data_IF_018077563215
#
_entry.id   IF_018077563215
#
_cell.length_a   1.000
_cell.length_b   1.000
_cell.length_c   1.000
_cell.angle_alpha   90.00
_cell.angle_beta   90.00
_cell.angle_gamma   90.00
#
_symmetry.space_group_name_H-M   'P 1'
#
loop_
_entity.id
_entity.type
_entity.pdbx_description
1 polymer ?
#
# COMPACT_ATOMS: atom_id res chain seq x y z
N UNK A 1 -5.13 21.11 -20.25
CA UNK A 1 -6.23 21.68 -18.63
C UNK A 1 -5.42 21.97 -18.02
N UNK A 2 -5.43 23.43 -17.41
CA UNK A 2 -4.91 23.46 -15.42
C UNK A 2 -5.84 21.99 -14.53
N UNK A 3 -4.40 21.50 -14.01
CA UNK A 3 -4.93 21.16 -12.44
C UNK A 3 -5.69 21.58 -11.37
N UNK A 4 -6.82 21.43 -11.24
CA UNK A 4 -8.07 21.31 -10.21
C UNK A 4 -7.89 20.90 -8.66
N UNK A 5 -8.45 21.80 -7.91
CA UNK A 5 -8.85 21.02 -6.26
C UNK A 5 -10.45 20.46 -6.08
N UNK A 6 -10.08 19.03 -6.58
CA UNK A 6 -11.55 18.32 -6.07
C UNK A 6 -12.13 18.36 -4.89
N UNK A 7 -13.74 18.57 -4.50
CA UNK A 7 -14.11 19.20 -2.89
C UNK A 7 -14.94 18.15 -3.35
N UNK A 8 -14.44 16.90 -2.30
CA UNK A 8 -16.11 15.56 -2.71
C UNK A 8 -16.47 15.56 -0.79
N UNK A 9 -17.73 15.26 -1.08
CA UNK A 9 -18.82 15.17 0.10
C UNK A 9 -19.91 14.85 -0.48
N UNK A 10 -21.00 14.44 0.28
CA UNK A 10 -22.25 14.09 0.27
C UNK A 10 -23.12 15.42 0.39
N UNK A 11 -23.03 15.93 -1.10
CA UNK A 11 -23.91 17.21 -0.81
C UNK A 11 -25.81 17.44 -0.19
N UNK A 12 -25.89 16.66 -0.55
CA UNK A 12 -27.69 16.20 0.42
C UNK A 12 -27.21 17.21 1.39
N UNK A 13 -26.14 16.37 2.71
CA UNK A 13 -26.14 17.09 4.29
C UNK A 13 -24.96 18.26 4.32
N UNK A 14 -24.13 18.05 3.34
CA UNK A 14 -23.18 18.78 3.50
C UNK A 14 -22.56 20.67 2.66
N UNK A 15 -23.83 20.33 1.72
CA UNK A 15 -23.77 21.82 0.85
C UNK A 15 -23.15 23.39 1.70
N UNK A 16 -23.38 23.34 2.78
CA UNK A 16 -23.10 24.43 3.10
C UNK A 16 -21.14 24.89 3.28
N UNK A 17 -20.91 23.02 3.99
CA UNK A 17 -19.78 23.18 4.16
C UNK A 17 -18.43 23.18 2.56
N UNK A 18 -19.07 22.48 1.99
CA UNK A 18 -18.53 22.51 0.48
C UNK A 18 -18.82 23.59 -0.12
N UNK A 19 -19.49 24.53 -0.22
CA UNK A 19 -19.20 25.65 -0.62
C UNK A 19 -18.70 26.47 0.10
N UNK A 20 -18.33 26.37 1.32
CA UNK A 20 -17.24 27.17 2.29
C UNK A 20 -16.15 26.85 2.00
N UNK A 21 -15.36 25.57 2.09
CA UNK A 21 -14.06 25.36 1.06
C UNK A 21 -13.79 25.56 -0.11
N UNK A 22 -14.94 25.43 -1.04
CA UNK A 22 -14.66 25.95 -2.59
C UNK A 22 -14.57 27.79 -2.74
N UNK A 23 -14.81 28.27 -1.34
CA UNK A 23 -14.85 29.84 -1.69
C UNK A 23 -13.48 30.41 -1.13
N UNK A 24 -12.71 29.55 -0.40
CA UNK A 24 -11.90 29.58 0.20
C UNK A 24 -10.44 29.42 -0.90
N UNK A 25 -10.64 28.16 -1.06
CA UNK A 25 -10.03 27.49 -2.36
C UNK A 25 -9.59 28.70 -3.54
N UNK A 26 -10.92 29.27 -4.01
CA UNK A 26 -11.36 30.08 -5.18
C UNK A 26 -10.40 31.47 -5.19
N UNK A 27 -10.64 31.55 -3.38
CA UNK A 27 -9.96 33.38 -2.99
C UNK A 27 -8.73 33.35 -3.45
N UNK A 28 -7.75 32.40 -3.94
CA UNK A 28 -6.02 32.65 -4.44
C UNK A 28 -6.45 32.10 -5.27
N UNK A 29 -7.52 32.10 -6.33
CA UNK A 29 -7.58 31.77 -8.09
C UNK A 29 -7.57 30.17 -8.12
N UNK A 30 -7.70 29.20 -7.81
CA UNK A 30 -7.39 28.06 -7.44
C UNK A 30 -8.66 27.06 -8.54
N UNK A 31 -8.87 26.67 -9.62
CA UNK A 31 -9.94 26.01 -10.27
C UNK A 31 -10.26 24.79 -8.83
N UNK A 32 -11.67 24.89 -8.81
CA UNK A 32 -12.56 23.68 -8.26
C UNK A 32 -13.56 23.41 -8.93
N UNK A 33 -13.58 21.81 -8.01
CA UNK A 33 -14.57 20.83 -8.87
C UNK A 33 -15.28 20.45 -7.28
N UNK A 34 -16.51 20.53 -7.39
CA UNK A 34 -17.28 20.06 -6.58
C UNK A 34 -18.03 18.54 -6.99
N UNK A 35 -17.56 17.59 -6.04
CA UNK A 35 -18.04 16.34 -6.38
C UNK A 35 -19.03 15.73 -5.59
N UNK A 36 -20.10 15.23 -6.12
CA UNK A 36 -21.20 14.72 -5.11
C UNK A 36 -21.13 13.09 -4.87
N UNK A 37 -21.20 12.96 -3.31
CA UNK A 37 -21.13 11.38 -3.33
C UNK A 37 -22.36 10.63 -2.33
N UNK A 38 -23.45 11.55 -2.79
CA UNK A 38 -24.75 11.26 -1.67
C UNK A 38 -25.23 10.25 -2.83
N UNK A 39 -25.75 9.18 -1.25
CA UNK A 39 -26.38 8.05 -1.96
C UNK A 39 -27.97 8.12 -1.67
N UNK A 40 -28.20 9.01 -1.62
CA UNK A 40 -30.10 8.84 -1.88
C UNK A 40 -30.70 9.47 -2.70
N UNK A 41 -30.20 10.47 -3.62
CA UNK A 41 -30.66 10.46 -5.19
C UNK A 41 -30.76 11.49 -5.04
N UNK A 42 -30.97 12.81 -4.20
CA UNK A 42 -31.20 13.59 -4.43
C UNK A 42 -30.61 14.81 -5.48
N UNK A 43 -30.48 15.53 -6.19
CA UNK A 43 -30.02 16.18 -6.86
C UNK A 43 -29.43 17.19 -6.34
N UNK A 44 -27.98 17.75 -6.38
CA UNK A 44 -27.61 19.41 -5.34
C UNK A 44 -27.24 20.35 -6.48
N UNK A 45 -27.89 21.13 -6.68
CA UNK A 45 -27.58 22.15 -7.41
C UNK A 45 -25.77 23.04 -7.24
N UNK A 46 -25.15 22.52 -6.05
CA UNK A 46 -23.87 23.06 -6.33
C UNK A 46 -22.59 21.77 -6.88
N UNK A 47 -22.95 20.61 -7.46
CA UNK A 47 -22.16 20.01 -7.35
C UNK A 47 -21.87 19.80 -9.35
N UNK A 48 -20.37 20.23 -9.41
CA UNK A 48 -20.47 20.47 -10.67
C UNK A 48 -20.26 19.03 -11.51
N UNK A 49 -19.93 17.98 -10.36
CA UNK A 49 -20.21 16.46 -11.13
C UNK A 49 -21.28 15.90 -10.05
N UNK A 50 -22.54 15.25 -10.82
CA UNK A 50 -23.13 15.35 -9.69
C UNK A 50 -22.84 13.32 -9.31
N UNK A 51 -23.98 13.42 -7.90
CA UNK A 51 -24.12 11.78 -7.62
C UNK A 51 -24.56 10.65 -8.65
N UNK A 52 -25.45 10.81 -9.43
CA UNK A 52 -25.59 10.17 -10.63
C UNK A 52 -24.43 10.16 -11.72
N UNK A 53 -23.49 11.51 -12.10
CA UNK A 53 -22.34 10.56 -12.76
C UNK A 53 -21.15 10.18 -12.16
N UNK A 54 -20.73 10.11 -10.81
CA UNK A 54 -20.24 9.35 -10.05
C UNK A 54 -20.42 7.76 -10.00
N UNK A 55 -21.90 7.37 -9.85
CA UNK A 55 -22.77 5.91 -9.62
C UNK A 55 -22.51 5.97 -10.90
N UNK A 56 -22.53 5.95 -11.89
CA UNK A 56 -22.01 5.66 -13.76
C UNK A 56 -20.75 5.15 -13.74
N UNK A 57 -19.78 5.27 -13.25
CA UNK A 57 -18.48 4.91 -12.94
C UNK A 57 -18.64 3.82 -12.42
N UNK A 58 -19.32 3.06 -11.80
CA UNK A 58 -19.66 1.88 -10.86
C UNK A 58 -19.24 0.91 -12.05
N UNK A 59 -18.56 -0.48 -11.84
CA UNK A 59 -18.48 -1.42 -12.76
C UNK A 59 -19.63 -2.40 -13.62
N UNK A 60 -20.55 -2.58 -12.08
CA UNK A 60 -21.77 -2.79 -12.16
C UNK A 60 -23.13 -2.31 -12.23
N UNK A 61 -22.58 -1.01 -12.45
CA UNK A 61 -23.66 0.27 -12.80
C UNK A 61 -24.35 0.54 -11.83
N UNK A 62 -24.88 1.82 -12.17
CA UNK A 62 -25.79 2.93 -11.39
C UNK A 62 -26.38 2.31 -10.13
N UNK A 63 -27.02 1.47 -10.35
CA UNK A 63 -27.91 0.82 -9.65
C UNK A 63 -28.00 0.34 -8.26
N UNK A 64 -26.76 -0.37 -8.42
CA UNK A 64 -25.98 -0.63 -6.88
C UNK A 64 -25.59 0.59 -5.75
N UNK A 65 -25.56 1.62 -6.42
CA UNK A 65 -25.12 2.44 -5.74
C UNK A 65 -26.42 2.91 -4.97
N UNK A 66 -27.18 3.07 -5.32
CA UNK A 66 -28.37 3.35 -5.16
C UNK A 66 -29.57 2.38 -3.77
N UNK A 67 -28.98 1.35 -3.40
CA UNK A 67 -29.57 0.35 -2.65
C UNK A 67 -30.28 1.04 -1.03
N UNK A 68 -31.53 0.81 -0.94
CA UNK A 68 -32.00 1.01 0.58
C UNK A 68 -31.35 0.24 1.57
N UNK A 69 -29.78 0.08 1.56
CA UNK A 69 -29.17 -0.49 2.62
C UNK A 69 -27.84 0.93 2.46
N UNK A 70 -27.86 1.12 3.67
CA UNK A 70 -26.65 2.40 4.17
C UNK A 70 -25.04 2.03 3.55
N UNK A 71 -24.92 0.87 3.93
CA UNK A 71 -23.63 0.20 4.23
C UNK A 71 -22.90 -0.21 2.32
N UNK A 72 -23.82 -1.01 2.07
CA UNK A 72 -23.61 -1.10 0.47
C UNK A 72 -23.35 0.08 -0.35
N UNK A 73 -24.50 1.16 -0.04
CA UNK A 73 -24.56 1.98 -0.93
C UNK A 73 -23.15 2.90 -0.36
N UNK A 74 -22.56 2.92 0.14
CA UNK A 74 -21.32 3.80 0.78
C UNK A 74 -20.20 3.09 0.25
N UNK A 75 -20.05 1.86 0.01
CA UNK A 75 -19.16 0.68 -0.67
C UNK A 75 -19.19 0.66 -2.10
N UNK A 76 -20.70 0.76 -2.85
CA UNK A 76 -20.50 1.24 -3.82
C UNK A 76 -20.46 2.37 -4.51
N UNK A 77 -20.88 3.41 -3.78
CA UNK A 77 -20.54 4.55 -3.97
C UNK A 77 -18.77 5.17 -4.40
N UNK A 78 -17.83 4.17 -3.32
CA UNK A 78 -16.50 4.59 -3.08
C UNK A 78 -16.13 3.58 -4.15
N UNK A 79 -16.63 2.67 -5.19
CA UNK A 79 -15.96 2.11 -6.02
C UNK A 79 -16.35 3.00 -7.16
N UNK A 80 -17.04 3.51 -7.47
CA UNK A 80 -18.06 4.41 -8.28
C UNK A 80 -16.88 5.83 -8.37
N UNK A 81 -16.34 6.03 -7.26
CA UNK A 81 -15.16 7.70 -7.11
C UNK A 81 -14.19 7.12 -7.37
N UNK A 82 -13.74 5.78 -6.94
CA UNK A 82 -12.51 4.99 -7.26
C UNK A 82 -12.39 5.36 -8.69
N UNK A 83 -13.06 4.97 -9.36
CA UNK A 83 -13.52 5.04 -10.93
C UNK A 83 -13.34 6.42 -11.76
N UNK A 84 -13.75 7.18 -11.00
CA UNK A 84 -14.27 8.25 -12.09
C UNK A 84 -13.01 8.84 -11.70
N UNK A 85 -12.43 9.31 -10.11
CA UNK A 85 -10.91 9.86 -9.98
C UNK A 85 -10.01 9.54 -10.76
N UNK A 86 -9.82 8.42 -11.36
CA UNK A 86 -9.23 7.14 -12.21
C UNK A 86 -9.06 8.13 -13.48
N UNK A 87 -9.95 8.23 -14.09
CA UNK A 87 -10.55 8.79 -14.90
C UNK A 87 -10.36 10.29 -15.57
N UNK A 88 -9.80 10.75 -14.71
CA UNK A 88 -9.63 12.17 -14.55
C UNK A 88 -8.22 12.61 -14.66
N UNK A 89 -7.47 13.38 -15.67
CA UNK A 89 -6.20 14.36 -16.14
C UNK A 89 -6.26 15.14 -15.57
N UNK A 90 -7.28 15.82 -14.80
CA UNK A 90 -6.98 17.17 -14.06
C UNK A 90 -6.97 17.44 -12.55
N UNK A 91 -6.66 16.29 -11.74
CA UNK A 91 -6.77 16.45 -10.34
C UNK A 91 -5.28 16.42 -10.21
N UNK A 92 -5.74 18.22 -9.89
CA UNK A 92 -4.11 18.42 -8.54
C UNK A 92 -4.31 18.47 -7.35
N UNK A 93 -5.56 18.21 -6.80
CA UNK A 93 -5.76 17.45 -5.14
C UNK A 93 -6.94 17.56 -4.97
N UNK A 94 -7.29 16.46 -3.80
CA UNK A 94 -8.63 16.95 -3.16
C UNK A 94 -8.28 16.89 -1.98
N UNK A 95 -9.47 17.69 -1.10
CA UNK A 95 -10.09 17.25 -0.26
C UNK A 95 -11.36 17.00 -0.10
N UNK A 96 -11.55 16.23 1.40
CA UNK A 96 -13.13 15.29 1.14
C UNK A 96 -13.45 15.99 2.86
N UNK A 97 -14.68 16.01 2.45
CA UNK A 97 -15.49 16.13 4.19
C UNK A 97 -16.46 15.15 5.07
N UNK A 98 -16.49 14.16 6.07
CA UNK A 98 -17.17 13.34 6.23
C UNK A 98 -16.98 13.47 7.82
N UNK A 99 -18.42 12.43 8.54
CA UNK A 99 -18.41 11.69 9.13
C UNK A 99 -17.83 10.43 8.88
N UNK A 100 -17.83 9.33 9.80
CA UNK A 100 -17.42 8.09 9.90
C UNK A 100 -18.03 7.36 8.14
N UNK A 101 -18.96 7.31 8.03
CA UNK A 101 -19.66 7.25 6.56
C UNK A 101 -18.88 8.31 5.32
N UNK A 102 -18.71 9.06 5.77
CA UNK A 102 -18.14 10.42 4.69
C UNK A 102 -16.89 9.76 4.34
N UNK A 103 -16.34 9.32 5.18
CA UNK A 103 -14.74 9.23 5.50
C UNK A 103 -14.06 7.94 4.63
N UNK A 104 -15.24 6.58 4.95
CA UNK A 104 -15.27 5.65 4.71
C UNK A 104 -14.91 5.46 2.83
N UNK A 105 -16.06 6.09 2.97
CA UNK A 105 -16.34 6.58 1.39
C UNK A 105 -15.11 7.44 0.01
N UNK A 106 -15.06 8.34 0.80
CA UNK A 106 -13.97 9.42 0.14
C UNK A 106 -12.59 8.97 -0.07
N UNK A 107 -12.12 8.43 1.21
CA UNK A 107 -10.25 7.87 1.55
C UNK A 107 -10.70 6.71 0.75
N UNK A 108 -10.93 5.67 -0.31
CA UNK A 108 -10.60 4.42 -0.76
C UNK A 108 -10.20 5.31 -2.33
N UNK A 109 -10.91 6.07 -2.73
CA UNK A 109 -11.05 6.97 -3.90
C UNK A 109 -9.11 7.85 -4.01
N UNK A 110 -9.22 8.66 -2.58
CA UNK A 110 -7.93 9.51 -2.40
C UNK A 110 -6.53 8.25 -2.67
N UNK A 111 -6.62 6.92 -1.34
CA UNK A 111 -5.59 6.22 -1.43
C UNK A 111 -5.16 5.59 -3.38
N UNK A 112 -6.09 5.71 -4.04
CA UNK A 112 -6.15 5.47 -5.66
C UNK A 112 -4.57 6.66 -6.30
N UNK A 113 -5.12 7.65 -5.49
CA UNK A 113 -4.13 8.30 -6.29
C UNK A 113 -2.72 8.51 -5.79
N UNK A 114 -1.88 9.21 -7.02
CA UNK A 114 -0.38 8.94 -6.84
C UNK A 114 0.26 9.24 -5.40
N UNK A 115 0.91 9.37 -4.95
CA UNK A 115 1.67 10.01 -3.82
C UNK A 115 2.63 10.79 -4.32
N UNK A 116 1.88 11.90 -3.41
CA UNK A 116 2.61 13.33 -3.39
C UNK A 116 1.40 14.19 -4.13
N UNK A 117 0.55 13.97 -4.70
CA UNK A 117 -0.84 14.44 -5.10
C UNK A 117 -1.39 14.84 -3.76
N UNK A 118 -1.69 16.19 -3.59
CA UNK A 118 -2.05 16.71 -2.42
C UNK A 118 -3.71 16.03 -1.81
N UNK A 119 -3.42 15.79 -0.32
CA UNK A 119 -5.08 14.73 -0.19
C UNK A 119 -5.71 15.14 1.06
N UNK A 120 -6.11 15.94 1.62
CA UNK A 120 -6.93 16.33 2.61
C UNK A 120 -8.30 15.99 2.99
N UNK A 121 -8.33 14.95 4.53
CA UNK A 121 -9.21 14.55 4.68
C UNK A 121 -9.47 15.78 5.69
N UNK A 122 -11.54 15.86 6.31
CA UNK A 122 -11.74 16.81 7.43
C UNK A 122 -12.61 15.82 7.68
N UNK A 123 -12.21 14.97 9.08
CA UNK A 123 -12.89 13.88 9.31
C UNK A 123 -13.13 14.06 10.83
N UNK A 124 -14.46 13.32 11.62
CA UNK A 124 -15.17 13.33 13.12
C UNK A 124 -14.79 11.87 13.07
N UNK A 125 -13.69 11.09 12.35
CA UNK A 125 -13.60 10.12 13.25
C UNK A 125 -11.93 10.30 13.15
N UNK A 126 -11.03 11.52 12.66
CA UNK A 126 -9.66 11.78 12.68
C UNK A 126 -8.21 11.35 14.13
N UNK A 127 -9.20 11.73 15.56
CA UNK A 127 -8.93 11.37 16.44
C UNK A 127 -8.96 9.95 17.20
N UNK A 128 -8.69 8.58 16.27
CA UNK A 128 -8.53 7.58 16.42
C UNK A 128 -8.00 6.58 15.45
N UNK A 129 -8.32 5.50 15.28
CA UNK A 129 -7.80 4.83 14.15
C UNK A 129 -7.77 5.03 12.87
N UNK A 130 -6.68 5.34 12.40
CA UNK A 130 -7.27 6.25 10.81
C UNK A 130 -6.48 5.17 10.09
N UNK A 131 -5.72 3.81 10.15
CA UNK A 131 -5.32 3.13 9.58
C UNK A 131 -5.90 2.82 8.28
N UNK A 132 -7.29 2.55 8.34
CA UNK A 132 -8.02 1.51 7.10
C UNK A 132 -8.67 3.03 6.26
N UNK A 133 -8.43 4.30 6.63
CA UNK A 133 -8.73 5.35 6.03
C UNK A 133 -7.35 6.07 5.25
N UNK A 134 -6.16 5.56 5.91
CA UNK A 134 -4.91 6.32 5.35
C UNK A 134 -4.32 5.39 4.62
N UNK A 135 -4.32 3.85 4.48
CA UNK A 135 -3.80 3.16 3.79
C UNK A 135 -2.07 3.49 3.30
N UNK A 136 -1.48 2.76 2.38
CA UNK A 136 -0.37 3.28 1.91
C UNK A 136 -0.21 4.21 1.29
N UNK A 137 -0.91 5.42 2.06
CA UNK A 137 -0.88 6.74 1.25
C UNK A 137 -0.34 8.01 1.99
N UNK A 138 -0.72 8.89 1.60
CA UNK A 138 0.05 10.34 1.86
C UNK A 138 -1.58 11.25 2.63
N UNK A 139 -2.54 10.73 2.82
CA UNK A 139 -4.03 11.40 3.37
C UNK A 139 -3.56 12.03 4.59
N UNK A 140 -3.47 13.48 4.47
CA UNK A 140 -3.34 14.46 5.91
C UNK A 140 -4.98 14.24 6.27
N UNK A 141 -5.14 13.65 7.48
CA UNK A 141 -6.02 13.86 8.13
C UNK A 141 -6.04 15.16 9.26
N UNK A 142 -7.30 15.82 9.00
CA UNK A 142 -7.40 16.80 9.90
C UNK A 142 -9.07 16.09 10.49
N UNK A 143 -8.48 16.68 12.27
CA UNK A 143 -9.54 16.22 12.85
C UNK A 143 -10.85 17.48 13.07
N UNK A 144 -11.95 17.07 12.80
CA UNK A 144 -13.39 18.18 12.34
C UNK A 144 -13.78 18.75 13.76
N UNK A 145 -13.17 18.19 14.96
CA UNK A 145 -13.87 18.84 16.51
C UNK A 145 -15.44 18.37 16.94
N UNK A 146 -15.89 19.30 15.87
CA UNK A 146 -17.85 19.13 16.08
C UNK A 146 -17.87 18.29 14.90
N UNK A 147 -19.15 17.67 14.89
CA UNK A 147 -19.80 17.30 13.63
C UNK A 147 -19.15 18.26 12.48
N UNK A 148 -19.57 17.38 11.51
CA UNK A 148 -19.49 18.18 10.02
C UNK A 148 -21.45 18.42 9.24
N UNK A 149 -21.87 19.32 10.59
CA UNK A 149 -23.09 19.42 10.72
C UNK A 149 -23.46 20.69 10.58
N UNK A 150 -23.44 21.52 9.31
CA UNK A 150 -23.46 22.85 9.27
C UNK A 150 -22.24 23.62 9.67
N UNK A 151 -22.09 25.20 9.21
CA UNK A 151 -20.96 25.65 9.46
C UNK A 151 -21.57 26.84 11.15
N UNK A 152 -20.42 26.67 11.94
CA UNK A 152 -20.66 26.86 13.36
C UNK A 152 -18.80 28.15 13.69
N UNK A 153 -18.86 28.46 14.36
CA UNK A 153 -17.79 29.13 14.80
C UNK A 153 -16.50 28.24 14.40
N UNK A 154 -16.54 26.93 15.14
CA UNK A 154 -15.44 26.23 15.42
C UNK A 154 -15.41 25.37 13.58
N UNK A 155 -16.26 24.84 12.77
CA UNK A 155 -16.08 24.40 11.91
C UNK A 155 -15.79 25.17 10.78
N UNK A 156 -16.19 26.68 10.68
CA UNK A 156 -15.42 27.69 10.14
C UNK A 156 -13.93 27.79 10.19
N UNK A 157 -13.14 27.88 11.38
CA UNK A 157 -11.71 27.47 11.32
C UNK A 157 -10.84 26.01 10.94
N UNK A 158 -12.16 25.17 11.27
CA UNK A 158 -11.37 23.67 10.90
C UNK A 158 -11.09 23.76 9.43
N UNK A 159 -12.50 23.87 8.85
CA UNK A 159 -12.35 23.89 7.66
C UNK A 159 -11.65 24.91 6.58
N UNK A 160 -11.64 26.05 7.32
CA UNK A 160 -10.67 27.12 6.39
C UNK A 160 -9.45 26.60 6.67
N UNK A 161 -8.78 26.26 7.70
CA UNK A 161 -7.54 25.63 7.88
C UNK A 161 -6.89 24.57 6.95
N UNK A 162 -7.86 23.36 6.72
CA UNK A 162 -7.94 22.27 5.67
C UNK A 162 -8.10 22.77 4.28
N UNK A 163 -8.95 23.95 4.02
CA UNK A 163 -8.63 24.72 2.68
C UNK A 163 -7.28 25.27 2.43
N UNK A 164 -7.26 26.43 3.24
CA UNK A 164 -5.87 26.41 3.21
C UNK A 164 -4.62 25.95 3.18
N UNK A 165 -4.70 24.83 3.98
CA UNK A 165 -3.72 23.52 3.62
C UNK A 165 -3.17 22.61 2.51
N UNK A 166 -4.72 22.75 1.74
CA UNK A 166 -4.66 22.04 0.42
C UNK A 166 -3.48 23.18 -0.05
N UNK A 167 -4.60 24.58 -0.71
CA UNK A 167 -4.02 25.50 -1.27
C UNK A 167 -2.86 25.64 -1.22
N UNK A 168 -2.49 25.43 0.03
CA UNK A 168 -0.49 25.61 0.17
C UNK A 168 0.15 24.29 -0.66
N UNK A 169 -0.68 23.28 -0.32
CA UNK A 169 -0.02 22.22 -1.15
C UNK A 169 -0.55 21.89 -2.66
N UNK A 170 -0.77 22.77 -3.24
CA UNK A 170 -1.23 23.00 -4.68
C UNK A 170 -0.42 24.22 -5.10
N UNK A 171 -0.09 25.39 -4.58
CA UNK A 171 0.92 26.00 -4.69
C UNK A 171 2.30 26.12 -4.53
N UNK A 172 2.60 25.03 -3.14
CA UNK A 172 3.68 24.68 -3.19
C UNK A 172 4.88 24.17 -3.67
N UNK A 173 5.99 24.82 -4.22
CA UNK A 173 6.92 23.87 -5.29
C UNK A 173 7.66 23.38 -4.17
N UNK A 174 7.79 21.92 -4.86
CA UNK A 174 8.59 21.26 -4.05
C UNK A 174 9.77 20.93 -5.15
N UNK A 175 11.25 21.24 -4.67
CA UNK A 175 12.05 21.22 -5.34
C UNK A 175 12.59 19.84 -5.88
N UNK A 176 12.69 19.53 -6.77
CA UNK A 176 13.37 18.08 -7.53
C UNK A 176 14.29 18.27 -7.22
N UNK A 177 15.00 17.05 -6.47
CA UNK A 177 16.48 16.79 -6.05
C UNK A 177 16.53 15.72 -7.12
N UNK A 178 16.90 16.13 -8.43
CA UNK A 178 17.38 15.06 -9.16
C UNK A 178 18.99 14.77 -9.10
N UNK A 179 19.27 13.87 -8.22
CA UNK A 179 20.92 13.49 -8.05
C UNK A 179 21.00 12.17 -9.19
N UNK A 180 20.17 12.20 -10.12
CA UNK A 180 20.36 11.09 -11.52
C UNK A 180 19.98 9.99 -10.82
N UNK A 181 19.40 9.72 -9.85
CA UNK A 181 19.49 8.08 -9.18
C UNK A 181 18.46 7.47 -9.04
N UNK A 182 17.95 6.58 -10.42
CA UNK A 182 16.41 5.97 -10.30
C UNK A 182 16.28 5.29 -9.13
N UNK A 183 15.21 5.57 -8.33
CA UNK A 183 14.65 5.19 -7.10
C UNK A 183 14.31 3.12 -7.12
N UNK A 184 14.36 2.63 -6.31
CA UNK A 184 14.26 1.03 -5.87
C UNK A 184 13.43 1.25 -4.70
N UNK A 185 12.63 0.20 -4.16
CA UNK A 185 12.03 -0.12 -3.48
C UNK A 185 12.34 -1.66 -2.89
N UNK A 186 12.96 -1.81 -1.45
CA UNK A 186 13.70 -2.64 -0.99
C UNK A 186 12.67 -3.40 0.17
N UNK A 187 12.10 -4.53 0.37
CA UNK A 187 11.59 -4.98 2.00
C UNK A 187 12.08 -5.52 2.70
N UNK A 188 12.36 -5.30 3.76
CA UNK A 188 13.09 -5.46 5.29
C UNK A 188 12.46 -6.12 7.07
N UNK A 189 12.77 -6.42 7.43
CA UNK A 189 12.18 -6.94 8.80
C UNK A 189 13.44 -7.06 9.54
N UNK A 190 13.72 -6.81 10.96
CA UNK A 190 14.57 -6.56 11.49
C UNK A 190 15.61 -8.11 12.03
N UNK A 191 14.84 -8.98 11.37
CA UNK A 191 15.73 -10.85 11.45
C UNK A 191 16.43 -10.62 9.83
N UNK A 192 15.93 -9.66 8.85
CA UNK A 192 16.51 -9.39 8.10
C UNK A 192 17.95 -7.93 7.22
N UNK A 193 17.45 -7.42 8.50
CA UNK A 193 18.15 -6.06 8.79
C UNK A 193 19.67 -6.19 8.00
N UNK A 194 20.21 -7.14 8.05
CA UNK A 194 21.64 -7.32 7.66
C UNK A 194 21.95 -8.05 6.30
N UNK A 195 21.17 -8.58 5.51
CA UNK A 195 21.03 -8.66 4.00
C UNK A 195 20.60 -6.90 3.49
N UNK A 196 19.58 -6.55 4.07
CA UNK A 196 19.08 -5.25 3.21
C UNK A 196 19.98 -4.28 3.40
N UNK A 197 20.91 -4.13 4.83
CA UNK A 197 22.22 -3.08 4.73
C UNK A 197 23.01 -3.09 3.71
N UNK A 198 23.59 -4.56 3.56
CA UNK A 198 24.47 -4.74 3.00
C UNK A 198 24.32 -4.68 1.05
N UNK A 199 22.67 -4.89 0.83
CA UNK A 199 22.18 -4.54 -0.43
C UNK A 199 22.03 -3.65 -0.75
N UNK A 200 21.42 -2.41 0.45
CA UNK A 200 21.49 -0.73 -0.03
C UNK A 200 22.68 -0.06 0.08
N UNK A 201 23.85 -0.45 1.18
CA UNK A 201 25.29 -0.03 0.90
C UNK A 201 26.26 -0.06 -0.50
N UNK A 202 25.66 -1.17 -1.48
CA UNK A 202 26.54 -1.55 -2.61
C UNK A 202 25.80 -1.42 -3.40
N UNK A 203 24.55 -0.56 -2.85
CA UNK A 203 23.83 -0.13 -4.79
C UNK A 203 23.36 1.56 -4.30
N UNK A 204 23.56 2.22 -3.36
CA UNK A 204 23.32 3.48 -2.78
C UNK A 204 23.75 4.77 -3.82
N UNK A 205 25.29 4.56 -4.32
CA UNK A 205 25.67 5.16 -4.94
C UNK A 205 25.28 5.63 -6.13
N UNK A 206 24.27 4.04 -7.08
CA UNK A 206 23.91 4.18 -8.31
C UNK A 206 22.02 4.02 -8.21
N UNK A 207 21.51 4.04 -6.83
CA UNK A 207 20.19 4.52 -6.99
C UNK A 207 20.07 4.60 -5.64
N UNK A 208 18.48 5.13 -5.87
CA UNK A 208 18.01 5.85 -4.42
C UNK A 208 16.92 4.76 -3.61
N UNK A 209 17.66 4.23 -2.80
CA UNK A 209 17.32 3.05 -2.02
C UNK A 209 16.21 3.67 -1.15
N UNK A 210 14.39 3.16 -1.11
CA UNK A 210 13.81 3.01 -0.40
C UNK A 210 13.53 1.75 0.25
N UNK A 211 13.79 1.55 1.76
CA UNK A 211 13.57 0.50 2.31
C UNK A 211 12.57 0.78 3.11
N UNK A 212 11.95 -0.59 2.91
CA UNK A 212 10.10 -0.39 3.58
C UNK A 212 10.15 -1.73 4.62
N UNK A 213 9.74 -1.15 5.95
CA UNK A 213 9.75 -2.40 6.70
C UNK A 213 8.27 -2.98 6.59
N UNK A 214 8.30 -4.43 6.55
CA UNK A 214 7.50 -5.72 6.03
C UNK A 214 6.47 -5.54 7.27
N UNK A 215 5.85 -4.39 7.40
CA UNK A 215 4.66 -4.79 8.58
C UNK A 215 3.13 -4.57 7.92
N UNK A 216 2.99 -5.21 6.78
CA UNK A 216 2.37 -5.23 6.22
C UNK A 216 1.66 -3.81 5.24
N UNK A 217 1.95 -2.72 5.64
CA UNK A 217 1.81 -1.41 5.33
C UNK A 217 2.94 -1.08 4.69
N UNK A 218 4.64 -1.77 5.18
CA UNK A 218 5.78 -1.62 3.83
C UNK A 218 5.08 -1.78 2.49
N UNK A 219 5.14 -3.21 2.48
CA UNK A 219 4.89 -3.58 1.83
C UNK A 219 3.55 -3.01 0.14
N UNK A 220 2.52 -2.84 1.10
CA UNK A 220 1.59 -2.19 0.40
C UNK A 220 1.95 -0.66 -0.36
N UNK A 221 2.89 0.22 0.70
CA UNK A 221 3.77 1.53 -0.02
C UNK A 221 4.92 1.40 -0.76
N UNK A 222 5.66 0.34 -0.64
CA UNK A 222 6.53 -0.17 -2.23
C UNK A 222 5.93 -0.96 -3.35
N UNK A 223 5.09 -1.41 -3.17
CA UNK A 223 3.88 -1.37 -3.86
C UNK A 223 2.93 -0.13 -4.82
N UNK A 224 2.40 0.47 -3.77
CA UNK A 224 1.84 1.32 -4.35
C UNK A 224 2.50 2.64 -5.63
N UNK A 225 4.18 3.00 -4.57
CA UNK A 225 5.18 3.26 -5.80
C UNK A 225 5.59 2.31 -7.14
N UNK A 226 5.20 1.66 -7.13
CA UNK A 226 5.97 0.93 -8.17
C UNK A 226 4.18 0.95 -9.06
N UNK A 227 3.27 0.62 -8.83
CA UNK A 227 2.05 1.17 -9.50
C UNK A 227 1.79 2.40 -9.81
N UNK A 228 2.59 3.22 -9.27
CA UNK A 228 2.37 4.71 -9.90
C UNK A 228 4.07 5.17 -10.60
N UNK A 229 4.69 4.10 -10.80
CA UNK A 229 6.05 4.24 -12.08
C UNK A 229 7.31 4.77 -11.55
N UNK A 230 6.95 5.49 -9.66
CA UNK A 230 7.76 6.26 -8.99
C UNK A 230 8.94 5.42 -8.52
N UNK A 231 8.86 4.00 -8.70
CA UNK A 231 10.10 3.29 -8.30
C UNK A 231 10.23 2.46 -9.84
N UNK A 232 11.67 2.58 -9.60
CA UNK A 232 12.63 1.56 -11.51
C UNK A 232 12.35 0.06 -11.01
N UNK A 233 12.85 -0.65 -9.86
CA UNK A 233 12.89 -1.64 -9.39
C UNK A 233 12.27 -2.25 -8.16
N UNK A 234 12.61 -3.24 -8.20
CA UNK A 234 11.59 -3.98 -6.70
C UNK A 234 13.00 -4.82 -6.25
N UNK A 235 13.51 -5.01 -4.63
CA UNK A 235 14.27 -6.01 -4.30
C UNK A 235 13.48 -6.06 -3.07
N UNK A 236 12.58 -7.42 -3.19
CA UNK A 236 11.42 -7.92 -2.18
C UNK A 236 12.36 -8.96 -1.50
N UNK A 237 13.30 -8.86 -0.85
CA UNK A 237 14.20 -9.42 0.27
C UNK A 237 13.10 -10.35 1.40
N UNK A 238 11.79 -9.16 2.17
CA UNK A 238 11.69 -9.69 3.02
C UNK A 238 9.89 -9.78 2.59
N UNK A 239 10.03 -11.49 3.06
CA UNK A 239 8.04 -11.54 1.98
C UNK A 239 6.97 -11.77 3.20
N UNK A 240 7.70 -11.75 4.56
CA UNK A 240 6.59 -12.06 6.32
C UNK A 240 5.52 -11.85 5.82
N UNK A 241 4.91 -10.45 5.57
CA UNK A 241 3.49 -10.19 5.02
C UNK A 241 2.71 -11.35 4.97
N UNK A 242 3.77 -12.32 3.77
CA UNK A 242 2.41 -13.23 3.37
C UNK A 242 2.15 -14.15 4.47
N UNK A 243 2.99 -13.97 5.39
CA UNK A 243 2.73 -15.19 6.75
C UNK A 243 1.58 -14.58 7.67
N UNK A 244 1.58 -13.19 7.67
CA UNK A 244 0.42 -12.65 9.15
C UNK A 244 -0.50 -13.01 7.69
N UNK A 245 -1.06 -12.84 6.38
CA UNK A 245 -1.77 -12.90 6.03
C UNK A 245 -2.60 -14.65 5.99
N UNK A 246 -1.76 -15.64 5.77
CA UNK A 246 -2.36 -16.69 5.57
C UNK A 246 -2.95 -17.06 6.93
N UNK A 247 -1.95 -16.66 8.23
CA UNK A 247 -2.28 -16.86 9.40
C UNK A 247 -3.17 -16.15 10.40
N UNK A 248 -3.17 -14.98 10.06
CA UNK A 248 -3.94 -14.28 10.77
C UNK A 248 -2.95 -13.50 11.29
N UNK A 249 -2.08 -13.10 11.02
CA UNK A 249 -1.46 -12.02 12.02
C UNK A 249 -1.32 -10.75 11.62
N UNK A 250 -0.70 -9.92 12.65
CA UNK A 250 -1.33 -8.04 12.52
C UNK A 250 -0.75 -7.69 11.05
N UNK A 251 0.26 -7.90 10.93
CA UNK A 251 1.32 -7.24 9.64
C UNK A 251 0.72 -8.40 8.21
N UNK A 252 -0.75 -8.33 7.99
CA UNK A 252 -0.87 -8.59 6.75
C UNK A 252 -0.58 -7.48 5.40
N UNK A 253 0.02 -8.01 4.54
CA UNK A 253 0.10 -6.83 3.34
C UNK A 253 -1.46 -7.17 2.32
N UNK A 254 -2.44 -7.72 2.58
CA UNK A 254 -3.45 -8.32 2.16
C UNK A 254 -3.29 -9.57 1.06
N UNK A 255 -4.28 -9.93 0.45
CA UNK A 255 -4.46 -10.99 -1.09
C UNK A 255 -3.64 -10.33 -2.39
N UNK A 256 -3.88 -9.14 -2.23
CA UNK A 256 -3.20 -8.05 -3.55
C UNK A 256 -1.53 -8.03 -3.43
N UNK A 257 -1.05 -8.36 -2.26
CA UNK A 257 0.75 -8.63 -2.65
C UNK A 257 1.22 -9.50 -3.82
N UNK A 258 2.31 -8.98 -4.34
CA UNK A 258 2.87 -9.82 -5.45
C UNK A 258 2.59 -9.34 -6.74
N UNK A 259 1.10 -8.41 -6.68
CA UNK A 259 0.11 -8.70 -7.97
C UNK A 259 0.92 -7.26 -8.98
N UNK A 260 1.24 -6.63 -7.84
CA UNK A 260 2.23 -4.96 -8.65
C UNK A 260 2.96 -5.56 -9.58
N UNK A 261 3.99 -6.34 -9.64
CA UNK A 261 4.86 -6.99 -10.38
C UNK A 261 4.01 -7.86 -11.58
N UNK A 262 2.87 -8.69 -11.66
CA UNK A 262 2.29 -8.44 -12.96
C UNK A 262 1.64 -7.79 -13.44
N UNK A 263 1.43 -6.68 -13.05
CA UNK A 263 0.49 -5.30 -13.72
C UNK A 263 1.47 -4.63 -13.98
N UNK A 264 2.44 -4.46 -13.47
CA UNK A 264 3.58 -3.47 -14.09
C UNK A 264 4.98 -3.95 -14.58
N UNK A 265 5.05 -4.56 -15.17
CA UNK A 265 5.96 -6.07 -15.43
C UNK A 265 7.43 -5.32 -14.87
N UNK A 266 7.39 -4.66 -13.33
CA UNK A 266 8.71 -3.98 -13.39
C UNK A 266 9.71 -4.98 -12.72
N UNK A 267 11.01 -4.51 -13.32
CA UNK A 267 12.18 -5.73 -12.68
C UNK A 267 12.19 -5.99 -11.77
N UNK A 268 11.84 -7.24 -10.54
CA UNK A 268 11.68 -7.70 -9.31
C UNK A 268 12.71 -8.54 -9.39
N UNK A 269 13.22 -8.72 -8.01
CA UNK A 269 14.43 -10.06 -7.21
C UNK A 269 14.02 -9.72 -6.25
N UNK A 270 13.29 -10.88 -5.91
CA UNK A 270 12.70 -11.20 -4.50
C UNK A 270 13.69 -12.80 -3.84
N UNK A 271 12.40 -12.83 -2.77
CA UNK A 271 13.19 -13.51 -1.80
C UNK A 271 12.60 -14.00 -0.46
N UNK A 272 12.58 -15.24 -0.01
CA UNK A 272 11.70 -15.68 1.68
C UNK A 272 11.79 -15.03 2.43
N UNK A 273 12.63 -13.76 2.54
CA UNK A 273 12.94 -13.29 4.23
C UNK A 273 11.92 -13.32 4.91
N UNK A 274 12.26 -13.71 6.35
CA UNK A 274 11.36 -14.09 7.76
C UNK A 274 10.22 -14.51 7.27
N UNK A 275 9.84 -15.61 5.71
CA UNK A 275 8.65 -16.76 6.09
C UNK A 275 8.90 -17.74 6.90
N UNK A 276 9.65 -17.69 8.31
CA UNK A 276 9.32 -18.36 9.51
C UNK A 276 8.72 -17.77 9.97
N UNK A 277 8.16 -16.35 10.41
CA UNK A 277 7.27 -16.05 11.47
C UNK A 277 5.79 -15.57 11.30
N UNK A 278 5.17 -15.82 12.24
CA UNK A 278 3.98 -14.84 11.79
C UNK A 278 4.22 -13.92 13.00
N UNK A 279 3.70 -12.42 12.40
CA UNK A 279 3.48 -11.48 14.06
C UNK A 279 2.08 -11.63 14.27
N UNK A 280 2.16 -11.57 15.77
CA UNK A 280 0.87 -11.16 17.01
C UNK A 280 1.48 -10.21 18.00
N UNK A 281 0.33 -9.33 18.60
CA UNK A 281 0.89 -8.37 19.37
C UNK A 281 1.25 -9.06 20.60
N UNK A 282 0.90 -8.84 21.74
CA UNK A 282 1.46 -9.24 23.10
C UNK A 282 1.09 -10.38 23.38
N UNK A 283 1.51 -11.28 23.98
CA UNK A 283 1.64 -12.93 24.04
C UNK A 283 0.07 -13.06 24.58
N UNK A 284 -0.48 -12.63 25.41
CA UNK A 284 -2.05 -12.79 26.03
C UNK A 284 -2.89 -12.38 24.99
N UNK A 285 -2.49 -11.83 24.04
CA UNK A 285 -3.63 -11.45 22.51
C UNK A 285 -3.26 -12.34 21.58
N UNK A 286 -2.54 -13.43 21.97
CA UNK A 286 -2.24 -14.38 20.74
C UNK A 286 -3.60 -15.36 20.50
N UNK A 287 -4.03 -15.48 19.36
CA UNK A 287 -4.85 -16.43 19.36
C UNK A 287 -5.34 -17.98 19.47
N UNK A 288 -6.40 -18.18 20.27
CA UNK A 288 -6.48 -19.27 21.04
C UNK A 288 -5.85 -20.71 20.64
N UNK A 289 -5.92 -20.66 18.97
CA UNK A 289 -5.69 -21.85 17.99
C UNK A 289 -4.00 -22.14 18.27
N UNK A 290 -3.64 -20.97 18.87
CA UNK A 290 -1.60 -20.50 18.16
C UNK A 290 -1.54 -20.94 19.52
N UNK A 291 -1.89 -20.71 20.39
CA UNK A 291 -1.02 -20.70 22.21
C UNK A 291 -0.33 -21.67 22.37
N UNK A 292 -0.36 -23.00 21.69
CA UNK A 292 0.39 -23.97 21.70
C UNK A 292 1.95 -23.86 21.05
N UNK A 293 1.59 -23.14 19.83
CA UNK A 293 2.50 -23.27 19.05
C UNK A 293 4.49 -22.52 19.44
N UNK A 294 5.33 -22.55 18.38
CA UNK A 294 6.33 -22.42 19.33
C UNK A 294 6.31 -20.47 18.84
N UNK A 295 6.37 -20.23 20.46
CA UNK A 295 5.65 -18.58 20.39
C UNK A 295 6.99 -17.75 21.02
N UNK A 296 7.62 -16.58 20.12
CA UNK A 296 9.02 -16.49 20.47
C UNK A 296 8.54 -14.59 21.24
N UNK A 297 8.90 -13.75 22.36
CA UNK A 297 8.49 -12.75 22.61
C UNK A 297 9.29 -11.94 22.09
N UNK A 298 9.23 -11.24 21.31
CA UNK A 298 10.54 -10.19 20.70
C UNK A 298 10.28 -9.08 21.68
N UNK A 299 9.62 -8.76 22.10
CA UNK A 299 9.22 -7.36 22.82
C UNK A 299 7.97 -7.30 23.50
N UNK A 300 7.50 -6.55 24.93
CA UNK A 300 6.21 -6.88 25.45
C UNK A 300 4.68 -6.45 24.17
N UNK A 301 4.97 -5.72 23.25
CA UNK A 301 3.95 -5.44 22.64
C UNK A 301 3.84 -6.65 21.31
N UNK A 302 5.32 -7.53 20.77
CA UNK A 302 5.36 -8.22 19.78
C UNK A 302 5.71 -9.79 20.00
N UNK A 303 4.85 -10.45 19.65
CA UNK A 303 4.91 -12.25 19.69
C UNK A 303 5.40 -12.50 18.03
N UNK A 304 6.50 -13.20 17.79
CA UNK A 304 6.61 -13.98 16.27
C UNK A 304 6.37 -15.68 16.81
N UNK A 305 5.49 -16.16 15.88
CA UNK A 305 5.15 -17.69 15.71
C UNK A 305 5.89 -18.24 14.45
N UNK A 306 6.58 -19.25 15.08
CA UNK A 306 7.08 -20.23 14.19
C UNK A 306 6.09 -21.01 13.31
N UNK A 307 5.95 -20.81 11.75
CA UNK A 307 5.19 -21.59 10.70
C UNK A 307 5.57 -22.53 10.35
N UNK A 308 4.81 -23.93 10.15
CA UNK A 308 5.11 -25.13 10.12
C UNK A 308 5.32 -25.29 8.85
N UNK A 309 6.09 -26.67 8.28
CA UNK A 309 6.38 -27.12 7.10
C UNK A 309 5.10 -27.32 6.41
N UNK A 310 3.78 -27.51 6.81
CA UNK A 310 2.01 -27.03 6.12
C UNK A 310 2.10 -25.60 5.20
N UNK A 311 2.19 -25.00 6.58
CA UNK A 311 1.98 -23.69 6.11
C UNK A 311 3.12 -22.46 5.54
N UNK A 312 4.43 -23.34 5.19
CA UNK A 312 5.40 -22.95 4.46
C UNK A 312 5.07 -23.41 3.25
N UNK A 313 5.02 -24.76 2.88
CA UNK A 313 4.55 -25.20 1.86
C UNK A 313 3.38 -24.44 0.66
N UNK A 314 2.27 -24.07 1.84
CA UNK A 314 0.78 -23.32 1.50
C UNK A 314 1.48 -21.88 0.87
N UNK A 315 2.27 -21.12 1.87
CA UNK A 315 2.69 -20.43 0.92
C UNK A 315 3.62 -19.90 0.09
N UNK A 316 4.64 -21.29 -0.08
CA UNK A 316 5.33 -21.21 -1.27
C UNK A 316 4.55 -21.48 -2.71
N UNK A 317 3.53 -22.52 -2.65
CA UNK A 317 2.78 -22.74 -3.67
C UNK A 317 1.90 -21.19 -4.66
N UNK A 318 1.21 -20.12 -3.37
CA UNK A 318 0.85 -19.09 -3.79
C UNK A 318 1.80 -18.04 -3.95
N UNK A 319 3.16 -18.07 -3.21
CA UNK A 319 4.18 -17.01 -4.06
C UNK A 319 4.39 -16.99 -5.49
N UNK A 320 4.46 -18.48 -5.56
CA UNK A 320 4.77 -19.08 -7.04
C UNK A 320 3.87 -19.36 -8.53
N UNK A 321 2.50 -19.20 -7.73
CA UNK A 321 1.30 -18.71 -8.42
C UNK A 321 1.34 -17.27 -8.86
N UNK A 322 1.61 -16.49 -7.96
CA UNK A 322 1.78 -14.84 -7.98
C UNK A 322 2.88 -14.82 -9.19
N UNK A 323 4.22 -15.36 -9.02
CA UNK A 323 4.73 -15.20 -9.95
C UNK A 323 5.09 -15.74 -10.95
N UNK A 324 4.04 -17.01 -11.61
CA UNK A 324 3.60 -17.19 -12.88
C UNK A 324 2.88 -16.06 -13.54
N UNK A 325 2.02 -15.29 -12.83
CA UNK A 325 1.32 -14.10 -13.64
C UNK A 325 2.75 -13.10 -14.05
N UNK A 326 3.76 -12.99 -13.75
CA UNK A 326 4.70 -11.67 -13.82
C UNK A 326 5.05 -12.43 -15.22
N UNK A 327 5.42 -11.04 -16.51
CA UNK A 327 5.42 -10.96 -17.63
C UNK A 327 7.25 -10.38 -17.90
N UNK A 328 7.21 -9.63 -16.88
CA UNK A 328 8.62 -8.59 -16.77
C UNK A 328 9.86 -9.35 -16.05
N UNK A 329 10.79 -8.92 -16.12
CA UNK A 329 12.22 -9.86 -15.77
C UNK A 329 11.67 -9.92 -13.89
N UNK A 330 11.93 -11.46 -13.49
CA UNK A 330 12.16 -11.84 -12.24
C UNK A 330 13.00 -12.64 -12.12
N UNK A 331 13.64 -12.64 -11.31
CA UNK A 331 14.53 -13.53 -10.10
C UNK A 331 13.86 -13.51 -8.92
N UNK A 332 14.00 -14.68 -8.07
CA UNK A 332 13.42 -15.38 -7.17
C UNK A 332 14.73 -16.10 -6.42
N UNK A 333 14.87 -15.82 -5.21
CA UNK A 333 16.32 -16.02 -4.96
C UNK A 333 16.20 -17.20 -3.64
N UNK A 334 16.35 -18.29 -3.15
CA UNK A 334 16.25 -19.23 -2.15
C UNK A 334 17.58 -19.36 -1.09
N UNK A 335 17.40 -19.05 -0.15
CA UNK A 335 18.29 -18.89 0.74
C UNK A 335 18.56 -20.05 1.64
N UNK A 336 19.43 -21.28 1.31
CA UNK A 336 19.35 -22.78 2.07
C UNK A 336 19.81 -22.79 2.99
N UNK A 337 20.53 -21.85 3.29
CA UNK A 337 20.70 -21.43 4.99
C UNK A 337 20.01 -21.26 6.00
N UNK A 338 19.08 -20.68 5.42
CA UNK A 338 17.86 -20.17 6.60
C UNK A 338 17.27 -19.02 5.97
N UNK A 339 16.19 -18.49 6.33
CA UNK A 339 15.44 -16.88 5.98
C UNK A 339 15.47 -16.05 7.19
N UNK A 340 16.24 -16.32 8.16
CA UNK A 340 15.70 -15.19 9.06
C UNK A 340 17.12 -15.44 9.97
N UNK A 341 16.95 -13.96 10.73
CA UNK A 341 18.24 -14.32 12.20
C UNK A 341 17.77 -15.48 13.34
N UNK A 342 16.40 -15.77 13.29
CA UNK A 342 15.96 -16.76 13.95
C UNK A 342 15.87 -18.33 13.65
N UNK A 343 15.96 -18.52 12.11
CA UNK A 343 16.28 -19.84 11.47
C UNK A 343 17.36 -20.27 10.72
N UNK A 344 18.44 -19.88 11.81
CA UNK A 344 19.67 -20.77 11.55
C UNK A 344 20.24 -21.59 12.85
N UNK A 345 21.61 -22.31 12.21
CA UNK A 345 21.48 -23.64 13.51
C UNK A 345 21.73 -23.37 15.45
N UNK A 346 21.23 -23.66 15.80
CA UNK A 346 20.97 -22.83 16.97
C UNK A 346 19.88 -21.74 17.82
N UNK A 347 19.50 -21.18 17.20
CA UNK A 347 18.10 -20.42 16.84
C UNK A 347 16.85 -20.65 16.90
N UNK A 348 16.10 -20.26 18.30
CA UNK A 348 14.88 -20.50 18.16
C UNK A 348 13.81 -20.82 17.09
N UNK A 349 13.76 -20.71 15.61
CA UNK A 349 13.19 -20.96 14.81
C UNK A 349 13.88 -21.85 13.74
N UNK A 350 15.37 -22.16 14.03
CA UNK A 350 15.92 -23.06 13.22
C UNK A 350 14.79 -24.64 12.36
N UNK A 351 13.89 -24.42 11.59
CA UNK A 351 13.64 -25.69 10.80
C UNK A 351 13.64 -26.17 9.61
N UNK A 352 14.81 -26.47 9.66
CA UNK A 352 15.44 -27.21 7.85
C UNK A 352 14.03 -28.02 7.37
N UNK A 353 13.13 -28.45 7.79
CA UNK A 353 12.04 -28.96 7.08
C UNK A 353 11.01 -28.42 6.80
N UNK A 354 11.53 -27.17 7.62
CA UNK A 354 10.03 -25.70 7.23
C UNK A 354 10.29 -25.29 5.88
N UNK A 355 11.66 -25.02 5.65
CA UNK A 355 12.29 -24.31 4.45
C UNK A 355 12.25 -25.26 3.07
N UNK A 356 12.75 -26.56 3.71
CA UNK A 356 12.93 -27.65 2.43
C UNK A 356 11.08 -27.62 1.91
N UNK A 357 10.15 -27.31 2.87
CA UNK A 357 9.09 -27.41 2.45
C UNK A 357 8.54 -26.28 1.82
N UNK A 358 9.11 -25.47 1.68
CA UNK A 358 8.85 -24.02 1.15
C UNK A 358 9.83 -23.85 -0.17
N UNK A 359 10.76 -24.18 -0.05
CA UNK A 359 11.50 -24.46 -1.49
C UNK A 359 10.91 -25.50 -2.65
N UNK A 360 10.52 -26.67 -2.34
CA UNK A 360 9.74 -27.83 -3.13
C UNK A 360 8.83 -27.02 -3.30
N UNK A 361 7.78 -26.72 -2.81
CA UNK A 361 6.51 -26.12 -2.96
C UNK A 361 7.21 -25.02 -4.14
N UNK A 362 8.04 -23.92 -4.27
CA UNK A 362 7.87 -22.84 -5.25
C UNK A 362 8.75 -23.56 -6.38
N UNK A 363 9.42 -24.63 -6.06
CA UNK A 363 10.04 -25.22 -7.67
C UNK A 363 9.39 -26.17 -8.45
N UNK A 364 8.13 -26.54 -7.28
CA UNK A 364 7.09 -27.31 -7.86
C UNK A 364 5.94 -26.62 -8.64
N UNK A 365 5.72 -25.30 -8.26
CA UNK A 365 4.90 -24.17 -8.54
C UNK A 365 5.18 -23.32 -9.96
N UNK A 366 6.43 -22.74 -9.69
CA UNK A 366 7.14 -22.01 -10.56
C UNK A 366 7.33 -22.50 -11.98
N UNK A 367 6.59 -21.80 -12.91
CA UNK A 367 7.28 -21.95 -14.41
C UNK A 367 8.21 -21.04 -14.83
N UNK A 368 9.57 -21.68 -14.61
CA UNK A 368 10.95 -21.27 -14.97
C UNK A 368 10.95 -20.81 -16.22
N UNK A 369 11.47 -19.44 -17.23
CA UNK A 369 11.23 -19.17 -18.08
C UNK A 369 12.82 -18.39 -18.17
N UNK A 370 12.93 -18.00 -19.30
CA UNK A 370 14.37 -16.85 -19.75
C UNK A 370 14.08 -15.44 -18.45
N UNK A 371 13.18 -15.14 -18.62
CA UNK A 371 12.65 -13.76 -17.96
C UNK A 371 12.12 -14.22 -16.30
N UNK A 372 11.81 -15.45 -15.81
CA UNK A 372 11.45 -15.91 -14.62
C UNK A 372 12.27 -17.06 -14.16
N UNK A 373 13.08 -17.19 -13.15
CA UNK A 373 13.96 -17.97 -12.71
C UNK A 373 13.53 -18.03 -11.00
N UNK A 374 14.01 -19.01 -10.71
CA UNK A 374 13.59 -19.43 -9.46
C UNK A 374 15.33 -20.67 -9.38
N UNK A 375 16.17 -19.68 -8.54
CA UNK A 375 17.58 -19.83 -8.07
C UNK A 375 17.74 -19.99 -6.38
N UNK A 376 18.67 -21.24 -6.38
CA UNK A 376 18.86 -21.65 -5.33
C UNK A 376 20.34 -20.98 -4.76
N UNK A 377 20.29 -20.90 -3.86
CA UNK A 377 22.38 -20.44 -3.48
C UNK A 377 22.27 -21.16 -1.49
N UNK A 378 23.75 -22.05 -1.42
CA UNK A 378 23.94 -22.58 -0.46
C UNK A 378 24.28 -21.78 1.10
N UNK A 379 23.53 -20.40 1.06
CA UNK A 379 23.85 -19.40 1.85
C UNK A 379 22.93 -19.17 2.87
N UNK A 380 22.88 -18.50 4.15
CA UNK A 380 22.06 -18.15 4.91
C UNK A 380 21.72 -16.70 4.38
N UNK A 381 20.30 -16.22 4.27
CA UNK A 381 19.93 -15.55 4.10
C UNK A 381 20.87 -13.47 4.18
N UNK A 382 21.42 -14.07 5.45
CA UNK A 382 21.80 -12.79 6.12
C UNK A 382 23.59 -12.71 5.59
N UNK A 383 23.97 -13.68 5.11
CA UNK A 383 25.33 -14.28 4.32
C UNK A 383 25.80 -13.04 3.58
N UNK A 384 26.96 -12.42 3.63
CA UNK A 384 27.01 -11.15 2.29
C UNK A 384 27.15 -11.99 1.11
N UNK A 385 27.41 -13.31 0.60
CA UNK A 385 27.33 -13.91 -0.48
C UNK A 385 25.69 -13.87 -0.95
N UNK A 386 24.89 -13.94 -0.55
CA UNK A 386 23.58 -14.19 -0.75
C UNK A 386 22.94 -12.88 -0.80
N UNK A 387 23.45 -11.49 0.26
CA UNK A 387 23.28 -10.11 -0.57
C UNK A 387 23.75 -9.60 -1.81
N UNK A 388 24.77 -10.02 -1.78
CA UNK A 388 25.60 -9.79 -3.61
C UNK A 388 25.51 -11.05 -4.58
N UNK A 389 24.60 -11.86 -4.65
CA UNK A 389 23.93 -12.57 -5.05
C UNK A 389 22.09 -11.80 -5.47
N UNK A 390 21.89 -11.18 -4.53
CA UNK A 390 20.66 -10.45 -4.73
C UNK A 390 20.85 -9.15 -5.69
N UNK A 391 22.07 -8.41 -5.86
CA UNK A 391 22.86 -7.01 -6.04
C UNK A 391 22.94 -7.70 -7.78
N UNK A 392 23.76 -8.69 -7.65
CA UNK A 392 23.76 -9.27 -8.86
C UNK A 392 22.50 -9.50 -10.09
N UNK A 393 22.02 -10.21 -9.46
CA UNK A 393 20.44 -10.64 -10.55
C UNK A 393 19.59 -9.15 -10.42
N UNK A 394 19.96 -8.12 -9.36
CA UNK A 394 19.28 -7.12 -9.61
C UNK A 394 19.84 -6.13 -10.41
N UNK A 395 20.66 -6.04 -10.95
CA UNK A 395 21.49 -5.54 -12.45
C UNK A 395 21.28 -6.20 -13.12
N UNK A 396 21.19 -7.30 -13.38
CA UNK A 396 20.88 -7.96 -14.83
C UNK A 396 19.87 -7.66 -14.55
N UNK A 397 18.61 -7.65 -13.98
CA UNK A 397 17.06 -7.54 -14.93
C UNK A 397 17.12 -5.98 -14.77
N UNK A 398 17.51 -5.03 -14.18
CA UNK A 398 17.67 -3.49 -14.30
C UNK A 398 18.47 -3.03 -15.52
N UNK A 399 19.46 -3.95 -16.06
CA UNK A 399 20.13 -3.50 -17.59
C UNK A 399 19.44 -4.18 -18.42
N UNK A 400 18.27 -5.00 -18.54
CA UNK A 400 17.56 -5.59 -19.32
C UNK A 400 16.08 -4.89 -19.47
N UNK A 401 15.83 -4.35 -18.52
CA UNK A 401 14.75 -3.28 -18.22
C UNK A 401 14.46 -3.03 -19.66
N UNK A 402 13.14 -3.14 -20.40
CA UNK A 402 12.62 -2.69 -21.74
C UNK A 402 11.98 -1.36 -21.63
N UNK A 403 11.72 -1.00 -20.58
CA UNK A 403 10.99 -0.06 -20.07
C UNK A 403 11.93 1.18 -19.74
N UNK A 404 12.79 1.36 -20.06
CA UNK A 404 14.29 1.68 -19.89
C UNK A 404 15.10 2.49 -21.23
N UNK A 405 14.64 1.75 -22.04
CA UNK A 405 15.18 1.94 -23.87
C UNK A 405 13.75 2.26 -24.45
N UNK A 406 13.30 3.54 -24.77
CA UNK A 406 12.19 3.63 -25.85
C UNK A 406 12.43 3.47 -26.94
#
# INVERSE_FOLDING_TARGET
MGLKAYIIGTCDTKAAELRYVRSLLQAPGLETVIVDVSTRGEDSDIADIRAADVAASHPDGPEEVFVNDRGRAVAAMAEALRRLLASRQDVGGVIGLGGSGGTALITPAMRDLDVGVPKVMVSTVASGNVAPYVGPSDIAMIYSVTDVAGINRISRRVLGNAANALAGMLQGRIPEVDDGKPAIGLSMFGVTTACVTQVTDTLEETFDCLVFHATGTGGQSMEKLAASGMVAGLLDVTTTEICDLFMGGVFSAGEERLDVVARTSVPYVGSVGALDMVNFGALDTVPAAYRQRLLYEHNPQVTLMRTTPEENARMGRWIGEKLNRCQGPVRFLLPEGGVSMLDAPGQPFHDPAADAALFEALEQTVVQTPERRLIRYPFHINDPEFAAALVEHFQEVMATDPRRHP
#
